data_IF_536357249544
#
_entry.id   IF_536357249544
#
_cell.length_a   1.000
_cell.length_b   1.000
_cell.length_c   1.000
_cell.angle_alpha   90.00
_cell.angle_beta   90.00
_cell.angle_gamma   90.00
#
_symmetry.space_group_name_H-M   'P 1'
#
loop_
_entity.id
_entity.type
_entity.pdbx_description
1 polymer ?
#
# COMPACT_ATOMS: atom_id res chain seq x y z
N UNK A 1 22.92 46.01 27.61
CA UNK A 1 21.78 45.14 28.48
C UNK A 1 21.59 44.47 27.45
N UNK A 2 21.71 43.27 27.18
CA UNK A 2 22.02 42.22 26.12
C UNK A 2 20.95 40.87 26.20
N UNK A 3 20.26 40.45 24.98
CA UNK A 3 19.52 39.32 24.55
C UNK A 3 18.61 39.20 24.62
N UNK A 4 17.15 39.66 23.89
CA UNK A 4 15.83 39.29 23.64
C UNK A 4 15.82 37.59 23.21
N UNK A 5 15.07 36.85 24.09
CA UNK A 5 15.17 35.63 24.15
C UNK A 5 13.66 35.28 22.65
N UNK A 6 14.15 35.05 21.38
CA UNK A 6 13.13 34.32 20.65
C UNK A 6 12.63 33.29 20.56
N UNK A 7 12.07 32.58 21.37
CA UNK A 7 11.34 31.11 21.34
C UNK A 7 10.11 31.42 20.11
N UNK A 8 11.08 29.94 18.93
CA UNK A 8 10.09 29.76 18.12
C UNK A 8 9.07 28.72 18.21
N UNK A 9 7.82 28.87 18.33
CA UNK A 9 7.18 27.44 18.67
C UNK A 9 7.28 26.58 17.40
N UNK A 10 7.66 25.89 16.59
CA UNK A 10 7.53 24.95 15.68
C UNK A 10 6.11 24.10 15.67
N UNK A 11 5.08 24.37 14.73
CA UNK A 11 4.31 23.46 15.18
C UNK A 11 4.31 22.09 14.31
N UNK A 12 4.68 21.50 14.79
CA UNK A 12 4.68 19.80 14.08
C UNK A 12 3.34 19.58 13.36
N UNK A 13 3.82 19.62 11.85
CA UNK A 13 2.24 18.87 11.05
C UNK A 13 1.95 17.23 11.40
N UNK A 14 1.64 16.72 12.00
CA UNK A 14 0.86 15.26 11.97
C UNK A 14 0.44 15.02 10.59
N UNK A 15 1.22 14.56 9.67
CA UNK A 15 0.88 13.85 8.94
C UNK A 15 -0.08 12.42 9.29
N UNK A 16 -1.28 12.57 9.52
CA UNK A 16 -2.13 11.26 9.57
C UNK A 16 -1.89 10.64 8.60
N UNK A 17 -0.99 9.73 8.35
CA UNK A 17 -1.34 8.07 7.44
C UNK A 17 -2.06 7.63 7.87
N UNK A 18 -3.57 8.10 7.09
CA UNK A 18 -4.80 6.89 7.27
C UNK A 18 -4.22 5.61 7.00
N UNK A 19 -3.85 4.46 7.45
CA UNK A 19 -3.84 3.10 7.34
C UNK A 19 -5.28 2.39 6.47
N UNK A 20 -5.24 3.00 5.16
CA UNK A 20 -5.91 2.78 4.07
C UNK A 20 -5.52 1.47 3.48
N UNK A 21 -5.31 0.29 3.05
CA UNK A 21 -5.51 -0.69 2.12
C UNK A 21 -5.35 -0.35 0.61
N UNK A 22 -4.69 -0.60 -0.12
CA UNK A 22 -4.63 -0.52 -1.28
C UNK A 22 -5.84 -1.11 -1.86
N UNK A 23 -6.39 -0.26 -3.08
CA UNK A 23 -7.61 -0.76 -3.88
C UNK A 23 -7.15 -1.84 -4.53
N UNK A 24 -7.98 -2.60 -4.77
CA UNK A 24 -7.67 -3.46 -6.13
C UNK A 24 -8.71 -2.62 -7.33
N UNK A 25 -7.92 -3.10 -8.29
CA UNK A 25 -7.84 -2.05 -9.84
C UNK A 25 -8.37 -3.54 -10.92
N UNK A 26 -9.03 -3.13 -11.86
CA UNK A 26 -9.05 -3.77 -13.06
C UNK A 26 -8.10 -2.99 -14.10
N UNK A 27 -8.05 -1.72 -13.97
CA UNK A 27 -7.23 -0.93 -15.05
C UNK A 27 -6.56 0.44 -14.58
N UNK A 28 -5.29 0.22 -14.73
CA UNK A 28 -4.19 1.18 -14.23
C UNK A 28 -3.86 2.79 -14.92
N UNK A 29 -5.17 2.95 -15.67
CA UNK A 29 -5.10 3.97 -16.61
C UNK A 29 -4.56 5.53 -15.84
N UNK A 30 -3.67 6.10 -15.86
CA UNK A 30 -2.94 7.23 -15.71
C UNK A 30 -2.41 6.89 -14.23
N UNK A 31 -2.00 5.72 -13.66
CA UNK A 31 -1.50 5.49 -12.58
C UNK A 31 -0.04 5.13 -12.91
N UNK A 32 0.60 5.12 -11.79
CA UNK A 32 2.60 4.95 -11.93
C UNK A 32 2.74 3.74 -11.68
N UNK A 33 3.01 2.88 -11.96
CA UNK A 33 3.31 1.20 -11.65
C UNK A 33 4.45 1.41 -10.84
N UNK A 34 4.53 1.44 -9.36
CA UNK A 34 5.27 1.31 -8.38
C UNK A 34 6.44 -0.28 -8.24
N UNK A 35 5.66 -1.06 -8.77
CA UNK A 35 6.46 -2.21 -8.55
C UNK A 35 5.13 -3.31 -8.70
N UNK A 36 6.51 -4.77 -8.18
CA UNK A 36 5.37 -6.10 -8.02
C UNK A 36 4.78 -6.60 -6.45
N UNK A 37 4.39 -7.03 -6.25
CA UNK A 37 4.26 -7.77 -4.93
C UNK A 37 3.48 -8.97 -5.01
N UNK A 38 3.76 -10.17 -4.41
CA UNK A 38 3.52 -11.63 -4.31
C UNK A 38 2.77 -11.59 -2.94
N UNK A 39 1.65 -12.64 -2.80
CA UNK A 39 0.90 -13.12 -2.07
C UNK A 39 1.17 -14.26 -1.89
N UNK A 40 0.69 -15.36 -0.92
CA UNK A 40 1.04 -16.93 -0.58
C UNK A 40 0.28 -17.05 0.30
N UNK A 41 0.10 -18.47 0.53
CA UNK A 41 -0.73 -19.74 1.41
C UNK A 41 -2.02 -19.01 2.25
N UNK A 42 -2.85 -18.29 1.29
CA UNK A 42 -3.95 -17.92 1.44
C UNK A 42 -4.71 -19.24 0.88
N UNK A 43 -6.02 -19.62 2.15
CA UNK A 43 -7.32 -20.80 1.55
C UNK A 43 -8.47 -20.36 1.00
N UNK A 44 -8.33 -18.90 0.95
CA UNK A 44 -9.48 -18.23 -0.07
C UNK A 44 -8.81 -16.63 -1.21
N UNK A 45 -9.70 -16.40 -1.93
CA UNK A 45 -8.96 -15.31 -3.01
C UNK A 45 -9.63 -14.12 -1.94
N UNK A 46 -10.25 -13.81 -1.22
CA UNK A 46 -10.45 -12.35 0.07
C UNK A 46 -8.94 -12.69 0.52
N UNK A 47 -8.57 -13.48 1.36
CA UNK A 47 -7.75 -14.09 2.06
C UNK A 47 -6.02 -13.59 1.16
N UNK A 48 -6.25 -13.74 0.08
CA UNK A 48 -5.17 -13.62 -0.89
C UNK A 48 -5.40 -12.20 -1.27
N UNK A 49 -6.23 -11.54 -1.82
CA UNK A 49 -6.20 -10.11 -2.12
C UNK A 49 -6.24 -9.39 -0.90
N UNK A 50 -6.15 -9.66 0.46
CA UNK A 50 -6.63 -9.02 1.41
C UNK A 50 -4.52 -9.13 1.61
N UNK A 51 -4.32 -10.14 1.65
CA UNK A 51 -2.33 -10.25 1.75
C UNK A 51 -1.97 -9.05 0.69
N UNK A 52 -2.34 -9.45 -0.38
CA UNK A 52 -1.92 -8.60 -1.75
C UNK A 52 -2.23 -6.96 -1.46
N UNK A 53 -2.96 -6.19 -0.76
CA UNK A 53 -3.71 -5.21 -0.67
C UNK A 53 -2.67 -4.92 0.56
N UNK A 54 -2.30 -5.24 1.41
CA UNK A 54 -1.30 -5.05 2.71
C UNK A 54 -0.25 -4.49 2.15
N UNK A 55 0.21 -5.73 1.37
CA UNK A 55 1.75 -5.64 0.81
C UNK A 55 1.76 -4.24 0.18
N UNK A 56 0.90 -4.36 -0.75
CA UNK A 56 0.82 -3.11 -1.56
C UNK A 56 0.86 -1.73 -0.70
N UNK A 57 0.14 -1.23 0.03
CA UNK A 57 0.31 -0.09 0.94
C UNK A 57 1.46 0.01 2.06
N UNK A 58 2.29 -1.34 2.56
CA UNK A 58 3.43 -1.29 2.85
C UNK A 58 4.43 -0.74 1.91
N UNK A 59 4.14 -0.86 0.58
CA UNK A 59 4.82 -0.28 0.15
C UNK A 59 4.59 0.90 -0.77
N UNK A 60 3.84 1.33 -0.23
CA UNK A 60 2.97 3.11 -0.66
C UNK A 60 2.12 3.04 -1.58
N UNK A 61 1.83 1.96 -2.44
CA UNK A 61 0.90 1.60 -3.40
C UNK A 61 -0.36 2.17 -2.44
N UNK A 62 -1.26 2.79 -3.43
CA UNK A 62 -2.45 3.27 -3.10
C UNK A 62 -3.53 2.50 -4.25
N UNK A 63 -3.09 1.86 -4.77
CA UNK A 63 -3.78 0.52 -6.07
C UNK A 63 -2.91 -0.29 -6.11
N UNK A 64 -4.07 -1.77 -6.26
CA UNK A 64 -3.17 -3.10 -6.99
C UNK A 64 -3.71 -3.73 -8.13
N UNK A 65 -3.24 -4.40 -8.84
CA UNK A 65 -3.60 -4.81 -9.63
C UNK A 65 -3.27 -6.97 -9.88
N UNK A 66 -4.05 -7.70 -9.39
CA UNK A 66 -3.59 -8.59 -9.75
C UNK A 66 -3.64 -9.31 -11.14
N UNK A 67 -2.13 -9.70 -11.17
CA UNK A 67 -1.82 -10.34 -12.45
C UNK A 67 -2.23 -11.93 -12.53
N UNK A 68 -2.05 -12.33 -11.57
CA UNK A 68 -2.30 -13.95 -11.63
C UNK A 68 -2.35 -14.80 -10.24
N UNK A 69 -3.44 -15.96 -10.21
CA UNK A 69 -3.81 -16.46 -9.39
C UNK A 69 -3.50 -17.57 -9.49
N UNK A 70 -2.80 -18.48 -8.64
CA UNK A 70 -2.61 -20.04 -9.05
C UNK A 70 -3.03 -20.92 -7.60
N UNK A 71 -2.90 -22.02 -7.40
CA UNK A 71 -2.78 -23.09 -6.41
C UNK A 71 -4.50 -23.68 -6.24
N UNK A 72 -4.82 -25.42 -6.06
CA UNK A 72 -5.63 -25.70 -5.67
C UNK A 72 -5.74 -26.00 -4.29
N UNK A 73 -5.39 -26.06 -3.29
CA UNK A 73 -5.37 -25.93 -1.71
C UNK A 73 -5.14 -24.99 -1.16
N UNK A 74 -4.08 -23.75 -1.47
CA UNK A 74 -3.52 -22.82 -1.28
C UNK A 74 -3.51 -22.53 -2.08
N UNK A 75 -4.04 -20.75 -2.16
CA UNK A 75 -3.83 -20.07 -3.15
C UNK A 75 -2.10 -18.74 -3.13
N UNK A 76 -2.18 -18.73 -4.12
CA UNK A 76 -0.68 -17.78 -4.82
C UNK A 76 -1.15 -17.04 -5.58
N UNK A 77 -0.47 -15.70 -5.51
CA UNK A 77 -0.27 -14.69 -6.28
C UNK A 77 0.32 -13.39 -6.14
N UNK A 78 0.25 -12.83 -7.75
CA UNK A 78 1.58 -11.91 -7.93
C UNK A 78 0.38 -10.75 -8.54
N UNK A 79 0.70 -9.23 -7.75
CA UNK A 79 -0.26 -8.09 -8.37
C UNK A 79 0.73 -7.20 -8.04
N UNK A 80 0.68 -6.38 -9.59
CA UNK A 80 0.96 -4.79 -9.36
C UNK A 80 0.73 -3.96 -9.04
N UNK A 81 1.42 -2.96 -8.44
CA UNK A 81 1.19 -1.87 -7.40
C UNK A 81 1.44 -0.69 -8.14
N UNK A 82 0.74 -0.11 -7.69
CA UNK A 82 0.62 1.31 -8.38
C UNK A 82 0.65 2.72 -7.24
N UNK A 83 0.32 3.92 -7.66
CA UNK A 83 0.69 4.94 -7.49
C UNK A 83 -0.43 5.72 -7.28
#
# INVERSE_FOLDING_TARGET
MKSLLITSLVMGFIAMNAASAAQEINHADGKEKMGVVSASNAYTLDELSDALSRKADEQGATSFKILSTTGNNRLHGVAEIYK
#
